data_IF_077652014593
#
_entry.id   IF_077652014593
#
_cell.length_a   1.000
_cell.length_b   1.000
_cell.length_c   1.000
_cell.angle_alpha   90.00
_cell.angle_beta   90.00
_cell.angle_gamma   90.00
#
_symmetry.space_group_name_H-M   'P 1'
#
loop_
_entity.id
_entity.type
_entity.pdbx_description
1 polymer ?
#
# COMPACT_ATOMS: atom_id res chain seq x y z
N UNK A 1 14.64 7.30 -19.15
CA UNK A 1 13.22 7.10 -18.22
C UNK A 1 13.04 5.72 -17.09
N UNK A 2 12.69 5.64 -15.92
CA UNK A 2 12.76 4.26 -15.17
C UNK A 2 11.60 3.82 -15.49
N UNK A 3 12.11 2.65 -15.52
CA UNK A 3 10.97 1.60 -15.63
C UNK A 3 11.27 0.05 -15.16
N UNK A 4 10.20 -0.70 -14.49
CA UNK A 4 10.02 -1.52 -13.43
C UNK A 4 9.40 -2.84 -14.61
N UNK A 5 10.34 -3.85 -14.67
CA UNK A 5 9.83 -4.92 -15.83
C UNK A 5 8.88 -5.82 -14.65
N UNK A 6 7.86 -6.11 -15.18
CA UNK A 6 6.97 -6.86 -14.67
C UNK A 6 6.84 -8.26 -15.15
N UNK A 7 6.33 -9.78 -14.14
CA UNK A 7 5.97 -10.76 -14.61
C UNK A 7 4.81 -10.60 -14.88
N UNK A 8 4.80 -11.17 -16.15
CA UNK A 8 3.77 -11.77 -17.01
C UNK A 8 2.15 -12.30 -15.84
N UNK A 9 1.01 -11.34 -15.85
CA UNK A 9 -0.03 -12.11 -15.59
C UNK A 9 -1.30 -11.18 -15.48
N UNK A 10 -2.25 -12.14 -15.45
CA UNK A 10 -3.68 -11.83 -16.00
C UNK A 10 -4.62 -10.07 -15.09
N UNK A 11 -3.49 -9.76 -14.71
CA UNK A 11 -4.13 -8.26 -13.66
C UNK A 11 -3.45 -7.34 -14.76
N UNK A 12 -1.93 -7.90 -15.41
CA UNK A 12 -1.77 -6.34 -16.50
C UNK A 12 -1.95 -6.71 -17.80
N UNK A 13 -2.57 -6.89 -18.48
CA UNK A 13 -3.60 -6.72 -19.25
C UNK A 13 -4.79 -5.30 -19.01
N UNK A 14 -5.40 -6.25 -18.18
CA UNK A 14 -6.31 -4.88 -17.80
C UNK A 14 -5.72 -3.23 -17.00
N UNK A 15 -4.47 -3.31 -16.43
CA UNK A 15 -3.78 -2.21 -15.63
C UNK A 15 -2.88 -1.67 -17.20
N UNK A 16 -2.77 -2.30 -18.14
CA UNK A 16 -2.43 -1.94 -19.75
C UNK A 16 -3.03 -1.26 -20.52
N UNK A 17 -4.24 -1.92 -20.53
CA UNK A 17 -5.27 -1.27 -21.59
C UNK A 17 -6.26 0.17 -20.86
N UNK A 18 -5.64 0.17 -19.35
CA UNK A 18 -6.60 1.26 -18.64
C UNK A 18 -5.73 2.34 -18.44
N UNK A 19 -6.27 3.97 -18.35
CA UNK A 19 -5.59 4.57 -17.32
C UNK A 19 -5.76 4.52 -15.90
N UNK A 20 -5.54 3.48 -15.30
CA UNK A 20 -5.98 2.96 -14.15
C UNK A 20 -5.66 4.42 -12.87
N UNK A 21 -4.42 4.52 -13.27
CA UNK A 21 -3.75 6.22 -12.10
C UNK A 21 -3.63 7.15 -12.99
N UNK A 22 -3.44 8.18 -12.70
CA UNK A 22 -2.22 9.39 -13.02
C UNK A 22 -0.80 9.75 -12.65
N UNK A 23 -0.99 8.46 -11.04
CA UNK A 23 0.14 8.23 -10.63
C UNK A 23 1.28 7.52 -11.37
N UNK A 24 0.94 6.10 -11.76
CA UNK A 24 1.25 4.66 -11.99
C UNK A 24 0.95 4.71 -13.43
N UNK A 25 1.58 3.78 -14.39
CA UNK A 25 1.23 4.08 -15.36
C UNK A 25 2.12 2.06 -15.94
N UNK A 26 0.97 1.33 -16.51
CA UNK A 26 1.34 -0.41 -16.49
C UNK A 26 1.46 0.03 -18.41
N UNK A 27 2.54 -0.42 -18.89
CA UNK A 27 2.55 -0.60 -20.27
C UNK A 27 2.94 -1.98 -21.07
N UNK A 28 3.07 -1.96 -22.43
CA UNK A 28 3.29 -3.18 -22.97
C UNK A 28 3.84 -2.87 -24.12
N UNK A 29 4.95 -3.75 -24.16
CA UNK A 29 5.64 -3.72 -25.01
C UNK A 29 6.21 -5.15 -26.04
N UNK A 30 6.37 -5.62 -27.03
CA UNK A 30 6.44 -6.40 -27.80
C UNK A 30 7.63 -6.56 -27.96
N UNK A 31 8.12 -7.95 -27.34
CA UNK A 31 9.72 -8.40 -27.29
C UNK A 31 9.75 -8.78 -28.91
N UNK A 32 11.51 -8.90 -29.23
CA UNK A 32 11.83 -10.08 -30.31
C UNK A 32 10.93 -11.05 -30.41
N UNK A 33 10.69 -12.16 -29.54
CA UNK A 33 9.96 -12.80 -30.12
C UNK A 33 8.37 -13.13 -29.82
N UNK A 34 7.95 -11.82 -30.23
CA UNK A 34 6.65 -11.21 -29.84
C UNK A 34 5.64 -11.56 -28.77
N UNK A 35 6.69 -12.13 -27.43
CA UNK A 35 6.34 -11.74 -26.39
C UNK A 35 6.34 -10.87 -25.79
N UNK A 36 5.13 -10.73 -24.97
CA UNK A 36 4.29 -9.70 -24.20
C UNK A 36 5.34 -9.32 -23.07
N UNK A 37 6.04 -7.69 -23.07
CA UNK A 37 6.80 -7.65 -22.12
C UNK A 37 5.51 -6.08 -21.54
N UNK A 38 5.59 -6.50 -19.51
CA UNK A 38 5.01 -5.34 -19.13
C UNK A 38 5.94 -4.23 -18.14
N UNK A 39 5.46 -2.87 -18.03
CA UNK A 39 6.32 -2.34 -17.49
C UNK A 39 5.61 -1.33 -16.78
N UNK A 40 5.83 -1.28 -15.62
CA UNK A 40 5.53 -0.06 -14.07
C UNK A 40 6.44 0.55 -14.69
N UNK A 41 5.63 2.05 -14.48
CA UNK A 41 6.58 3.82 -15.02
C UNK A 41 5.39 4.54 -13.80
N UNK A 42 5.93 5.01 -13.30
CA UNK A 42 5.45 6.82 -12.37
C UNK A 42 6.41 8.18 -13.23
N UNK A 43 5.37 9.59 -13.30
CA UNK A 43 5.72 10.07 -13.32
C UNK A 43 6.48 11.41 -12.34
N UNK A 44 6.44 10.35 -10.95
CA UNK A 44 7.57 10.62 -10.02
C UNK A 44 8.21 10.80 -9.45
N UNK A 45 9.18 9.84 -10.93
CA UNK A 45 10.39 9.27 -10.96
C UNK A 45 11.26 10.28 -12.32
N UNK A 46 10.52 11.04 -12.98
CA UNK A 46 11.11 12.00 -13.69
C UNK A 46 11.55 12.78 -13.53
N UNK A 47 12.31 13.34 -12.05
CA UNK A 47 13.37 14.09 -11.48
C UNK A 47 14.72 13.89 -11.23
N UNK A 48 14.01 11.86 -11.65
CA UNK A 48 15.95 11.55 -10.86
C UNK A 48 16.79 10.92 -12.44
N UNK A 49 17.51 11.30 -12.00
CA UNK A 49 18.77 11.11 -13.07
C UNK A 49 19.70 9.97 -12.88
N UNK A 50 20.01 8.80 -14.08
CA UNK A 50 20.85 7.78 -14.05
C UNK A 50 22.11 8.73 -14.17
N UNK A 51 23.05 7.80 -13.59
CA UNK A 51 23.02 7.11 -12.80
C UNK A 51 23.18 7.58 -11.05
N UNK A 52 23.29 8.60 -11.17
CA UNK A 52 23.47 9.48 -9.33
C UNK A 52 22.15 8.88 -8.37
N UNK A 53 20.85 9.12 -9.20
CA UNK A 53 19.63 9.02 -8.20
C UNK A 53 19.45 7.13 -8.51
N UNK A 54 20.30 6.51 -8.40
CA UNK A 54 19.79 4.76 -8.42
C UNK A 54 19.54 4.43 -7.70
N UNK A 55 19.69 4.04 -6.71
CA UNK A 55 19.33 3.73 -5.26
C UNK A 55 18.17 4.47 -5.23
N UNK A 56 17.67 5.77 -4.85
CA UNK A 56 16.72 6.48 -4.76
C UNK A 56 15.03 5.88 -6.00
N UNK A 57 15.64 5.95 -6.79
CA UNK A 57 14.65 5.20 -8.28
C UNK A 57 14.28 4.05 -7.69
N UNK A 58 15.20 2.87 -6.95
CA UNK A 58 15.19 1.79 -6.28
C UNK A 58 13.97 1.86 -5.76
N UNK A 59 14.53 2.50 -4.55
CA UNK A 59 13.40 2.49 -3.12
C UNK A 59 12.58 3.21 -3.74
N UNK A 60 11.63 3.92 -4.46
CA UNK A 60 10.52 4.76 -4.63
C UNK A 60 9.79 3.36 -5.21
N UNK A 61 10.84 3.31 -6.84
CA UNK A 61 9.50 2.30 -7.92
C UNK A 61 8.94 1.26 -6.97
N UNK A 62 9.72 0.50 -5.67
CA UNK A 62 9.73 -0.42 -4.87
C UNK A 62 8.36 -0.34 -3.74
N UNK A 63 8.47 0.99 -3.30
CA UNK A 63 7.26 1.45 -2.60
C UNK A 63 5.93 1.38 -3.78
N UNK A 64 5.95 2.08 -4.86
CA UNK A 64 5.03 2.51 -5.59
C UNK A 64 4.55 1.27 -6.24
N UNK A 65 5.19 0.04 -6.01
CA UNK A 65 4.71 -1.11 -5.98
C UNK A 65 3.92 -1.55 -5.18
N UNK A 66 4.33 -1.53 -3.97
CA UNK A 66 3.70 -1.79 -2.83
C UNK A 66 2.15 -0.93 -3.02
N UNK A 67 2.84 -0.12 -2.89
CA UNK A 67 0.74 1.11 -3.08
C UNK A 67 0.43 0.42 -3.68
N UNK A 68 0.84 0.18 -5.06
CA UNK A 68 -0.08 -0.30 -6.53
C UNK A 68 -0.46 -1.72 -6.00
N UNK A 69 -0.08 -2.69 -5.33
CA UNK A 69 -0.41 -4.31 -4.99
C UNK A 69 -1.08 -4.19 -3.72
N UNK A 70 -0.89 -3.26 -2.70
CA UNK A 70 -2.14 -2.75 -1.75
C UNK A 70 -3.63 -2.50 -2.67
N UNK A 71 -3.44 -1.30 -3.09
CA UNK A 71 -4.56 -1.60 -4.08
C UNK A 71 -5.80 -2.21 -4.53
N UNK A 72 -4.60 -3.37 -5.61
CA UNK A 72 -4.86 -4.55 -5.66
C UNK A 72 -5.46 -5.38 -4.80
N UNK A 73 -4.91 -5.52 -3.75
CA UNK A 73 -5.65 -6.47 -2.83
C UNK A 73 -6.77 -6.01 -2.56
N UNK A 74 -6.85 -4.70 -1.60
CA UNK A 74 -8.02 -4.16 -1.32
C UNK A 74 -9.52 -4.11 -2.65
N UNK A 75 -9.12 -3.93 -3.31
CA UNK A 75 -10.01 -4.26 -4.69
C UNK A 75 -10.39 -5.65 -5.32
N UNK A 76 -9.89 -6.73 -4.35
CA UNK A 76 -10.02 -8.05 -4.50
C UNK A 76 -9.29 -8.44 -6.28
N UNK A 77 -8.56 -7.57 -6.84
CA UNK A 77 -7.53 -8.21 -7.58
C UNK A 77 -6.20 -8.55 -6.93
N UNK A 78 -5.81 -9.42 -8.14
CA UNK A 78 -4.14 -10.04 -7.91
C UNK A 78 -2.96 -9.13 -8.27
N UNK A 79 -2.28 -9.10 -7.18
CA UNK A 79 -1.07 -8.19 -6.94
C UNK A 79 -0.13 -8.90 -8.07
N UNK A 80 0.65 -7.71 -8.60
CA UNK A 80 2.25 -7.76 -9.80
C UNK A 80 3.29 -8.10 -9.14
N UNK A 81 3.43 -8.37 -10.07
CA UNK A 81 5.55 -8.75 -9.23
C UNK A 81 6.71 -8.14 -9.99
N UNK A 82 7.25 -7.54 -9.25
CA UNK A 82 8.17 -6.63 -9.95
C UNK A 82 9.67 -7.64 -10.49
N UNK A 83 10.55 -7.19 -11.47
CA UNK A 83 11.57 -8.28 -11.78
C UNK A 83 12.39 -7.10 -11.62
N UNK A 84 13.46 -6.82 -12.42
CA UNK A 84 14.40 -5.69 -12.54
C UNK A 84 13.95 -4.10 -12.69
N UNK A 85 14.55 -3.14 -12.65
CA UNK A 85 14.13 -1.79 -12.37
C UNK A 85 15.54 -1.65 -13.39
N UNK A 86 15.26 -0.87 -14.29
CA UNK A 86 15.85 -0.45 -15.21
C UNK A 86 15.94 1.06 -15.78
N UNK A 87 16.77 2.01 -16.30
CA UNK A 87 16.84 3.19 -16.89
C UNK A 87 16.74 3.12 -18.33
N UNK A 88 15.59 3.31 -19.02
CA UNK A 88 15.39 3.48 -20.49
C UNK A 88 16.03 4.84 -21.28
N UNK A 89 17.01 4.79 -21.76
CA UNK A 89 17.70 5.96 -22.63
C UNK A 89 17.08 6.16 -24.05
N UNK A 90 16.91 7.10 -24.55
CA UNK A 90 16.30 7.63 -25.92
C UNK A 90 16.22 6.75 -26.98
N UNK A 91 17.78 5.95 -26.95
CA UNK A 91 17.89 5.55 -28.14
C UNK A 91 17.56 3.98 -27.77
N UNK A 92 16.85 3.92 -26.77
CA UNK A 92 16.12 2.33 -26.72
C UNK A 92 17.08 1.17 -26.03
N UNK A 93 18.51 2.02 -25.45
CA UNK A 93 19.06 1.26 -24.53
C UNK A 93 18.66 1.20 -23.23
N UNK A 94 19.20 -0.06 -22.44
CA UNK A 94 18.78 -0.01 -20.73
C UNK A 94 19.36 -0.09 -20.17
N UNK A 95 19.47 0.26 -19.36
CA UNK A 95 20.89 -0.09 -18.14
C UNK A 95 20.19 -0.58 -16.51
N UNK A 96 20.45 -1.42 -16.19
CA UNK A 96 19.55 -1.45 -15.29
C UNK A 96 20.30 -1.09 -14.05
N UNK A 97 19.17 -0.76 -12.98
CA UNK A 97 19.50 0.18 -11.50
C UNK A 97 20.24 -0.90 -10.82
N UNK A 98 21.07 -0.40 -9.99
CA UNK A 98 21.48 -1.28 -8.93
C UNK A 98 21.37 0.15 -7.35
N UNK A 99 21.44 -0.60 -6.58
CA UNK A 99 21.76 0.33 -5.31
C UNK A 99 22.46 -1.05 -3.97
N UNK A 100 22.97 -0.16 -3.34
CA UNK A 100 23.16 -0.37 -1.70
C UNK A 100 22.16 -0.69 -0.55
N UNK A 101 22.29 -1.49 -0.08
CA UNK A 101 21.38 -1.66 1.45
C UNK A 101 21.78 -0.23 1.85
N UNK A 102 20.56 0.78 1.69
CA UNK A 102 20.35 2.21 2.66
C UNK A 102 18.42 1.60 3.53
N UNK A 103 18.66 1.17 4.62
CA UNK A 103 18.04 1.88 5.49
C UNK A 103 16.83 2.90 5.36
N UNK A 104 17.63 4.30 5.41
CA UNK A 104 17.47 5.06 5.80
C UNK A 104 16.40 5.51 4.66
N UNK A 105 17.27 5.73 3.58
CA UNK A 105 16.80 6.00 2.39
C UNK A 105 15.26 5.10 2.11
N UNK A 106 15.29 3.84 2.02
CA UNK A 106 14.36 2.67 2.05
C UNK A 106 12.98 3.81 3.25
N UNK A 107 13.33 3.78 4.22
CA UNK A 107 12.51 4.62 5.14
C UNK A 107 11.77 5.85 4.88
N UNK A 108 12.46 6.57 4.09
CA UNK A 108 12.52 8.13 3.80
C UNK A 108 11.05 7.67 2.38
N UNK A 109 11.95 7.04 1.66
CA UNK A 109 10.57 6.63 0.49
C UNK A 109 9.42 5.29 0.55
N UNK A 110 9.66 5.12 2.02
CA UNK A 110 8.54 4.05 2.66
C UNK A 110 7.45 5.34 2.81
N UNK A 111 7.64 6.73 3.44
CA UNK A 111 7.31 7.82 4.20
C UNK A 111 6.15 8.55 3.14
N UNK A 112 6.96 8.91 1.81
CA UNK A 112 6.23 9.38 0.83
C UNK A 112 7.04 9.22 -0.26
N UNK A 113 6.70 8.25 -1.25
CA UNK A 113 7.37 8.06 -2.43
C UNK A 113 7.09 8.98 -3.33
N UNK A 114 6.01 9.95 -3.46
CA UNK A 114 5.54 10.59 -4.72
C UNK A 114 6.55 12.63 -4.05
N UNK A 115 6.07 12.84 -5.62
CA UNK A 115 7.01 14.33 -5.69
C UNK A 115 6.25 15.14 -5.67
N UNK A 116 6.20 16.65 -5.11
CA UNK A 116 5.42 17.58 -5.19
C UNK A 116 5.43 18.27 -7.36
N UNK A 117 4.60 18.54 -7.52
CA UNK A 117 4.44 19.36 -8.90
C UNK A 117 4.72 18.35 -9.84
N UNK A 118 4.33 17.59 -9.96
CA UNK A 118 4.26 16.51 -11.33
C UNK A 118 3.18 16.82 -12.04
N UNK A 119 3.56 16.86 -13.38
CA UNK A 119 2.63 16.99 -14.75
C UNK A 119 1.65 15.98 -14.77
N UNK A 120 0.66 16.17 -14.55
CA UNK A 120 -0.40 14.67 -14.17
C UNK A 120 -1.45 15.01 -15.52
N UNK A 121 -1.28 14.15 -16.70
CA UNK A 121 -1.80 13.90 -17.43
C UNK A 121 -3.29 12.97 -17.61
N UNK A 122 -3.53 12.13 -16.51
CA UNK A 122 -5.04 11.87 -16.55
C UNK A 122 -5.88 11.56 -15.51
N UNK A 123 -7.21 11.11 -15.91
CA UNK A 123 -7.96 11.23 -14.28
C UNK A 123 -7.71 9.71 -14.01
N UNK A 124 -7.64 9.58 -12.68
CA UNK A 124 -8.16 8.04 -11.97
C UNK A 124 -9.48 7.49 -12.11
N UNK A 125 -9.41 6.75 -13.15
CA UNK A 125 -10.84 6.32 -13.68
C UNK A 125 -11.13 5.20 -13.29
N UNK A 126 -10.66 4.25 -12.51
CA UNK A 126 -11.34 3.34 -11.37
C UNK A 126 -10.69 3.05 -9.86
N UNK A 127 -11.02 2.11 -8.91
CA UNK A 127 -10.76 1.87 -7.62
C UNK A 127 -9.51 1.84 -6.95
N UNK A 128 -9.12 1.18 -7.82
CA UNK A 128 -7.20 1.09 -7.63
C UNK A 128 -6.84 2.37 -7.96
N UNK A 129 -6.83 3.44 -9.22
CA UNK A 129 -6.48 4.56 -9.01
C UNK A 129 -7.18 5.54 -8.02
N UNK A 130 -8.49 5.49 -7.57
CA UNK A 130 -8.61 6.22 -6.69
C UNK A 130 -8.28 5.85 -5.26
N UNK A 131 -7.70 5.30 -5.18
CA UNK A 131 -6.81 4.60 -3.72
C UNK A 131 -4.92 5.34 -4.04
N UNK A 132 -4.72 5.07 -5.13
CA UNK A 132 -3.52 5.59 -5.22
C UNK A 132 -3.58 7.20 -5.01
N UNK A 133 -4.85 7.71 -5.61
CA UNK A 133 -4.83 9.40 -5.57
C UNK A 133 -5.06 9.39 -4.45
N UNK A 134 -5.75 8.99 -3.43
CA UNK A 134 -6.01 9.41 -1.87
C UNK A 134 -4.20 9.24 -1.30
N UNK A 135 -3.53 7.89 -1.82
CA UNK A 135 -2.57 8.18 -1.16
C UNK A 135 -1.14 8.98 -1.06
N UNK A 136 -1.76 9.46 -2.49
CA UNK A 136 -0.97 10.67 -2.79
C UNK A 136 -1.36 12.03 -1.86
N UNK A 137 -3.16 12.51 -2.18
CA UNK A 137 -3.52 13.62 -1.32
C UNK A 137 -3.85 13.69 0.03
N UNK A 138 -3.52 12.30 0.87
CA UNK A 138 -3.70 12.46 2.15
C UNK A 138 -2.64 11.36 2.66
N UNK A 139 -1.80 11.68 3.25
CA UNK A 139 -1.03 11.80 4.48
C UNK A 139 -1.01 10.28 5.41
N UNK A 140 -2.06 10.50 5.58
CA UNK A 140 -2.68 9.50 6.58
C UNK A 140 -2.96 8.32 6.14
N UNK A 141 -4.01 8.23 4.84
CA UNK A 141 -4.48 7.05 4.05
C UNK A 141 -2.98 6.85 3.47
N UNK A 142 -1.83 7.00 3.20
CA UNK A 142 -0.62 6.76 2.49
C UNK A 142 0.01 5.85 3.53
N UNK A 143 -0.01 6.53 4.86
CA UNK A 143 0.58 5.51 5.72
C UNK A 143 0.04 4.35 6.38
N UNK A 144 -1.31 4.27 6.09
CA UNK A 144 -2.36 3.35 6.03
C UNK A 144 -1.97 2.10 5.13
N UNK A 145 -1.74 2.61 3.78
CA UNK A 145 -1.93 1.58 2.92
C UNK A 145 -0.31 0.92 2.83
N UNK A 146 0.60 1.73 3.43
CA UNK A 146 1.70 1.17 3.22
C UNK A 146 2.48 0.94 4.35
N UNK A 147 1.58 0.02 5.55
CA UNK A 147 1.38 -0.33 7.06
C UNK A 147 1.04 -1.67 6.51
N UNK A 148 -0.21 -1.34 5.69
CA UNK A 148 -1.41 -2.42 5.08
C UNK A 148 -0.23 -3.63 4.13
N UNK A 149 0.37 -3.02 3.19
CA UNK A 149 0.76 -3.58 2.52
C UNK A 149 2.33 -4.24 2.97
N UNK A 150 2.81 -3.59 3.95
CA UNK A 150 3.82 -4.42 4.34
C UNK A 150 3.45 -5.54 5.63
N UNK A 151 2.30 -5.33 6.10
CA UNK A 151 1.08 -6.10 6.85
C UNK A 151 1.50 -7.71 5.91
N UNK A 152 0.84 -7.42 4.51
CA UNK A 152 1.25 -8.57 3.32
C UNK A 152 1.93 -9.14 3.39
N UNK A 153 3.33 -8.91 3.70
CA UNK A 153 4.92 -9.52 2.97
C UNK A 153 5.11 -10.19 4.36
N UNK A 154 5.07 -10.27 5.74
CA UNK A 154 5.34 -11.30 6.28
C UNK A 154 4.36 -11.10 7.50
N UNK A 155 4.05 -12.47 8.48
CA UNK A 155 3.38 -12.56 8.72
C UNK A 155 3.53 -11.74 10.50
N UNK A 156 4.71 -11.57 10.80
CA UNK A 156 5.85 -10.61 11.66
C UNK A 156 5.28 -9.47 12.05
N UNK A 157 4.83 -8.57 10.53
CA UNK A 157 4.43 -7.34 10.72
C UNK A 157 2.79 -6.96 11.05
N UNK A 158 2.31 -7.89 10.89
CA UNK A 158 0.96 -8.20 10.80
C UNK A 158 0.12 -7.76 11.88
N UNK A 159 0.44 -8.34 13.14
CA UNK A 159 0.31 -7.55 14.42
C UNK A 159 0.53 -6.38 14.83
N UNK A 160 2.05 -5.25 14.84
CA UNK A 160 2.21 -4.32 14.77
C UNK A 160 1.90 -3.24 13.94
N UNK A 161 1.10 -3.93 12.82
CA UNK A 161 0.62 -2.37 11.53
C UNK A 161 -0.37 -2.68 11.63
N UNK A 162 -1.25 -3.59 12.36
CA UNK A 162 -3.01 -3.90 12.84
C UNK A 162 -3.26 -2.81 14.11
N UNK A 163 -2.41 -2.71 15.00
CA UNK A 163 -2.50 -1.93 15.88
C UNK A 163 -2.28 -0.68 15.59
N UNK A 164 -1.48 -0.44 14.78
CA UNK A 164 -1.20 0.89 14.27
C UNK A 164 -1.99 1.64 13.09
N UNK A 165 -2.30 1.33 12.17
CA UNK A 165 -3.47 0.77 11.47
C UNK A 165 -4.56 1.25 12.17
N UNK A 166 -5.04 0.83 13.27
CA UNK A 166 -6.34 0.55 14.22
C UNK A 166 -6.23 1.76 14.57
N UNK A 167 -5.04 2.60 15.13
CA UNK A 167 -5.22 3.80 15.94
C UNK A 167 -5.75 5.27 14.57
N UNK A 168 -5.03 5.27 13.26
CA UNK A 168 -5.01 5.68 12.46
C UNK A 168 -6.00 6.12 12.20
N UNK A 169 -7.12 4.81 11.60
CA UNK A 169 -8.31 5.28 11.00
C UNK A 169 -9.15 5.68 12.33
N UNK A 170 -8.71 5.19 14.05
CA UNK A 170 -9.74 5.84 14.80
C UNK A 170 -9.55 7.35 14.96
N UNK A 171 -8.57 7.83 14.93
CA UNK A 171 -7.99 9.19 14.92
C UNK A 171 -9.08 9.87 13.87
N UNK A 172 -8.99 9.22 12.51
CA UNK A 172 -9.30 9.85 11.54
C UNK A 172 -10.98 9.96 11.53
N UNK A 173 -11.43 8.34 11.84
CA UNK A 173 -13.01 8.67 12.51
C UNK A 173 -13.33 9.80 13.89
N UNK A 174 -13.00 9.99 14.49
CA UNK A 174 -13.16 11.19 15.37
C UNK A 174 -13.38 12.51 14.66
N UNK A 175 -11.95 12.77 13.72
CA UNK A 175 -12.42 13.78 12.92
C UNK A 175 -13.60 13.76 11.93
N UNK A 176 -14.01 12.92 11.24
CA UNK A 176 -14.86 12.70 10.49
C UNK A 176 -15.98 12.65 10.98
N UNK A 177 -16.44 12.02 12.35
CA UNK A 177 -17.84 13.22 13.23
C UNK A 177 -17.82 13.68 13.25
N UNK A 178 -17.28 14.91 13.13
CA UNK A 178 -17.42 16.37 13.25
C UNK A 178 -17.51 16.86 12.09
N UNK A 179 -16.93 16.49 10.82
CA UNK A 179 -17.40 17.12 9.38
C UNK A 179 -18.59 17.36 8.89
N UNK A 180 -18.91 18.25 8.57
CA UNK A 180 -20.09 18.93 7.83
C UNK A 180 -20.19 18.46 6.85
N UNK A 181 -21.36 18.00 6.40
CA UNK A 181 -21.90 16.75 5.25
C UNK A 181 -21.16 15.42 5.05
N UNK A 182 -20.77 14.99 5.94
CA UNK A 182 -20.33 13.45 6.05
C UNK A 182 -21.63 12.70 6.00
N UNK A 183 -21.55 11.64 5.24
CA UNK A 183 -22.64 10.68 5.34
C UNK A 183 -22.47 10.04 6.83
N UNK A 184 -23.79 10.15 7.77
CA UNK A 184 -24.03 9.49 9.26
C UNK A 184 -23.94 7.93 8.96
N UNK A 185 -24.13 7.31 7.54
CA UNK A 185 -24.43 6.03 7.56
C UNK A 185 -22.65 5.24 7.31
N UNK A 186 -21.97 5.64 6.34
CA UNK A 186 -20.87 5.62 6.31
C UNK A 186 -19.96 5.59 7.62
N UNK A 187 -20.21 6.41 8.37
CA UNK A 187 -19.33 7.04 10.35
C UNK A 187 -19.92 5.65 10.51
N UNK A 188 -21.08 5.41 10.77
CA UNK A 188 -21.55 4.12 11.39
C UNK A 188 -21.20 2.77 10.96
N UNK A 189 -20.83 2.75 9.90
CA UNK A 189 -20.44 1.60 8.91
C UNK A 189 -18.98 1.38 9.94
N UNK A 190 -17.96 2.25 9.63
CA UNK A 190 -16.64 2.74 9.80
C UNK A 190 -16.48 2.30 11.78
N UNK A 191 -17.36 3.08 12.21
CA UNK A 191 -16.97 2.71 13.76
C UNK A 191 -17.38 1.50 14.27
N UNK A 192 -18.58 0.28 13.37
CA UNK A 192 -18.52 -0.93 13.27
C UNK A 192 -17.35 -1.91 12.79
N UNK A 193 -17.20 -1.34 12.06
CA UNK A 193 -15.75 -2.19 11.15
C UNK A 193 -14.36 -1.61 12.24
N UNK A 194 -14.78 -1.27 13.22
CA UNK A 194 -13.53 -0.59 13.99
C UNK A 194 -13.48 -1.33 15.42
N UNK A 195 -14.49 -1.61 16.06
CA UNK A 195 -15.20 -2.37 16.74
C UNK A 195 -14.32 -3.57 17.49
N UNK A 196 -13.97 -4.58 16.91
CA UNK A 196 -13.15 -5.90 16.87
C UNK A 196 -11.22 -5.02 16.93
N UNK A 197 -11.22 -3.95 17.18
CA UNK A 197 -9.93 -2.99 17.29
C UNK A 197 -9.41 -2.38 18.34
N UNK A 198 -10.65 -1.75 19.13
CA UNK A 198 -11.19 -1.45 20.17
C UNK A 198 -10.94 -1.79 21.08
N UNK A 199 -11.51 -0.78 22.98
CA UNK A 199 -10.77 -1.49 24.24
C UNK A 199 -12.50 -2.38 23.78
N UNK A 200 -11.92 -3.73 24.84
CA UNK A 200 -12.71 -4.65 25.05
C UNK A 200 -13.41 -5.61 23.36
N UNK A 201 -12.56 -5.17 22.17
CA UNK A 201 -12.41 -5.92 20.90
C UNK A 201 -11.10 -7.20 21.34
N UNK A 202 -11.61 -8.69 19.91
CA UNK A 202 -11.13 -9.40 20.11
C UNK A 202 -9.54 -9.34 19.72
N UNK A 203 -9.23 -8.59 18.80
CA UNK A 203 -8.34 -8.56 18.21
C UNK A 203 -7.37 -7.23 19.25
N UNK A 204 -7.98 -6.09 19.41
CA UNK A 204 -7.01 -5.93 20.17
C UNK A 204 -6.85 -6.17 21.71
N UNK A 205 -7.49 -6.68 21.98
CA UNK A 205 -7.17 -7.90 23.52
C UNK A 205 -5.97 -9.06 22.98
N UNK A 206 -6.18 -9.78 21.40
CA UNK A 206 -4.93 -10.57 21.04
C UNK A 206 -3.64 -10.13 21.13
N UNK A 207 -3.72 -8.75 20.08
CA UNK A 207 -2.49 -8.08 19.95
C UNK A 207 -1.88 -7.58 21.24
N UNK A 208 -2.42 -7.05 22.32
CA UNK A 208 -2.17 -6.29 23.50
C UNK A 208 -1.31 -7.54 24.55
N UNK A 209 -1.66 -8.87 24.15
CA UNK A 209 -1.28 -9.82 25.50
C UNK A 209 -0.37 -11.11 24.90
N UNK A 210 0.57 -10.68 25.91
CA UNK A 210 1.69 -11.62 25.55
C UNK A 210 1.40 -13.34 25.58
N UNK A 211 0.19 -13.36 26.45
CA UNK A 211 0.28 -15.23 26.67
C UNK A 211 -0.62 -15.74 25.26
N UNK A 212 -1.50 -14.39 25.00
CA UNK A 212 -1.65 -14.94 23.25
C UNK A 212 -0.89 -14.75 22.35
N UNK A 213 -0.51 -13.48 21.65
CA UNK A 213 0.38 -13.13 20.49
C UNK A 213 1.80 -13.53 21.15
N UNK A 214 2.10 -13.67 22.09
CA UNK A 214 3.55 -14.28 22.41
C UNK A 214 4.45 -12.99 22.34
N UNK A 215 5.61 -13.60 21.13
CA UNK A 215 7.06 -11.92 20.37
C UNK A 215 6.50 -11.08 20.16
N UNK A 216 4.93 -11.24 19.34
CA UNK A 216 4.25 -10.63 18.42
C UNK A 216 3.62 -9.21 19.70
N UNK A 217 3.27 -9.40 20.87
CA UNK A 217 2.69 -8.52 21.62
C UNK A 217 2.83 -7.44 21.78
N UNK A 218 2.08 -6.26 21.90
CA UNK A 218 2.43 -5.39 21.94
C UNK A 218 3.04 -4.83 23.48
N UNK A 219 2.24 -5.56 24.40
CA UNK A 219 2.75 -5.33 25.43
C UNK A 219 3.20 -6.41 26.30
N UNK A 220 4.34 -5.81 27.02
CA UNK A 220 5.21 -7.44 27.72
C UNK A 220 4.34 -8.58 28.44
N UNK A 221 4.45 -8.19 29.80
CA UNK A 221 3.88 -9.05 31.00
C UNK A 221 2.24 -8.78 31.13
N UNK A 222 1.17 -9.46 31.11
CA UNK A 222 -0.46 -8.40 31.12
C UNK A 222 -0.89 -9.81 32.66
N UNK A 223 -1.31 -9.10 33.38
CA UNK A 223 -2.08 -9.32 34.47
C UNK A 223 -3.80 -10.12 34.44
N UNK A 224 -3.77 -9.79 33.02
CA UNK A 224 -5.50 -9.69 32.37
C UNK A 224 -5.53 -10.97 31.20
N UNK A 225 -5.42 -12.22 31.45
CA UNK A 225 -4.60 -12.88 30.28
C UNK A 225 -5.89 -13.19 29.34
N UNK A 226 -5.61 -13.52 27.97
CA UNK A 226 -6.26 -13.40 27.30
C UNK A 226 -7.57 -15.02 26.94
N UNK A 227 -8.77 -14.61 27.64
CA UNK A 227 -9.89 -15.91 27.79
C UNK A 227 -10.41 -16.11 26.52
N UNK A 228 -10.40 -15.37 24.72
CA UNK A 228 -11.52 -15.77 24.49
C UNK A 228 -10.56 -16.72 23.38
N UNK A 229 -11.34 -17.29 21.91
CA UNK A 229 -10.71 -17.82 21.21
C UNK A 229 -9.73 -17.15 20.20
N UNK A 230 -8.88 -17.58 20.23
CA UNK A 230 -7.53 -16.95 19.93
C UNK A 230 -7.63 -16.83 17.68
N UNK A 231 -7.70 -15.85 17.43
CA UNK A 231 -8.12 -15.31 16.40
C UNK A 231 -7.10 -15.83 15.19
N UNK A 232 -7.25 -16.22 14.12
CA UNK A 232 -6.02 -16.92 12.88
C UNK A 232 -5.68 -15.75 12.58
N UNK A 233 -4.29 -15.74 11.60
CA UNK A 233 -4.03 -14.61 10.86
C UNK A 233 -4.99 -14.00 9.80
N UNK A 234 -5.32 -15.04 9.29
CA UNK A 234 -6.22 -14.90 7.71
C UNK A 234 -7.40 -13.93 8.47
N UNK A 235 -8.37 -14.14 9.80
CA UNK A 235 -9.30 -13.28 10.36
C UNK A 235 -8.88 -12.30 10.68
N UNK A 236 -7.55 -12.01 11.45
CA UNK A 236 -7.55 -10.16 11.33
C UNK A 236 -6.67 -9.61 10.59
N UNK A 237 -6.89 -10.38 9.09
CA UNK A 237 -6.08 -9.81 7.71
C UNK A 237 -7.48 -9.73 7.39
N UNK A 238 -8.27 -10.21 7.37
CA UNK A 238 -9.48 -10.19 6.44
C UNK A 238 -10.56 -8.93 7.40
N UNK A 239 -10.14 -8.65 8.94
CA UNK A 239 -11.04 -7.27 9.45
C UNK A 239 -10.59 -6.21 9.28
N UNK A 240 -8.96 -6.39 9.10
CA UNK A 240 -8.47 -5.00 8.28
C UNK A 240 -8.59 -4.96 7.23
N UNK A 241 -8.85 -5.86 5.94
CA UNK A 241 -9.06 -5.44 4.62
C UNK A 241 -10.49 -4.42 4.31
N UNK A 242 -11.14 -4.76 5.74
CA UNK A 242 -12.94 -4.90 5.78
C UNK A 242 -12.76 -3.42 6.46
N UNK A 243 -11.77 -2.83 7.71
CA UNK A 243 -11.32 -1.73 7.92
C UNK A 243 -11.24 -1.00 7.23
N UNK A 244 -10.25 -0.93 6.50
CA UNK A 244 -9.40 -0.03 5.61
C UNK A 244 -10.65 0.18 4.23
N UNK A 245 -11.31 -0.47 4.07
CA UNK A 245 -12.26 -0.55 2.46
C UNK A 245 -13.52 0.96 3.38
N UNK A 246 -13.70 0.12 4.62
CA UNK A 246 -14.77 0.95 4.85
C UNK A 246 -14.51 2.38 5.30
N UNK A 247 -13.54 2.63 5.43
CA UNK A 247 -12.87 3.65 5.69
C UNK A 247 -12.26 4.88 4.64
N UNK A 248 -11.49 4.23 3.52
CA UNK A 248 -11.41 4.46 2.05
C UNK A 248 -13.00 4.71 1.65
N UNK A 249 -13.86 4.65 1.92
CA UNK A 249 -15.60 4.72 1.21
C UNK A 249 -15.93 5.78 2.26
N UNK A 250 -15.77 6.29 3.89
CA UNK A 250 -16.08 7.25 4.35
C UNK A 250 -15.74 8.60 4.21
N UNK A 251 -14.33 8.69 3.24
CA UNK A 251 -13.73 9.58 2.60
C UNK A 251 -14.44 9.92 1.62
#
# INVERSE_FOLDING_TARGET
>A
MWILSLQNGGSLHRLSSSNFSRHLSVWKEYGHSEQELFYLTSPHLSHLHYPDDNATASYKMDVLLQILNTALILTDSRPVHGLDLSYKFPNDAYQDAYRNQDPLLHLEQLHNPFVPDVELYAEDSNAVGKIIALTHDDDLVREVIVLYGLSLKEPLYLLINAYKISEDIEYDLNRLKKEPGIDPTKVAALDAALQPFRNGGVYRHYINNRSAAGLQARHGANTHPFNKTKPTFEEIQRALHVLINTWIDAK
#
